data_IF_480750856797
#
_entry.id   IF_480750856797
#
_cell.length_a   1.000
_cell.length_b   1.000
_cell.length_c   1.000
_cell.angle_alpha   90.00
_cell.angle_beta   90.00
_cell.angle_gamma   90.00
#
_symmetry.space_group_name_H-M   'P 1'
#
loop_
_entity.id
_entity.type
_entity.pdbx_description
1 polymer ?
#
# COMPACT_ATOMS: atom_id res chain seq x y z
N UNK A 1 0.54 -20.90 -0.67
CA UNK A 1 -0.76 -21.14 -0.11
C UNK A 1 -1.04 -20.00 1.17
N UNK A 2 -0.13 -19.90 1.98
CA UNK A 2 0.12 -19.86 3.98
C UNK A 2 -0.03 -18.01 3.57
N UNK A 3 0.32 -17.40 2.72
CA UNK A 3 0.14 -15.86 2.24
C UNK A 3 -1.12 -15.06 2.25
N UNK A 4 -2.32 -16.09 2.00
CA UNK A 4 -3.56 -15.66 1.46
C UNK A 4 -4.20 -15.20 2.91
N UNK A 5 -4.04 -15.99 3.73
CA UNK A 5 -4.86 -15.79 5.14
C UNK A 5 -4.32 -14.54 5.55
N UNK A 6 -3.12 -13.86 5.42
CA UNK A 6 -2.58 -12.89 6.33
C UNK A 6 -3.16 -11.16 5.37
N UNK A 7 -3.29 -11.50 4.04
CA UNK A 7 -3.68 -10.81 3.44
C UNK A 7 -5.33 -10.14 3.32
N UNK A 8 -6.37 -11.35 3.85
CA UNK A 8 -7.54 -10.99 4.06
C UNK A 8 -7.60 -10.61 5.59
N UNK A 9 -7.26 -10.90 6.38
CA UNK A 9 -7.18 -10.72 7.55
C UNK A 9 -6.72 -9.03 7.41
N UNK A 10 -5.81 -8.76 6.74
CA UNK A 10 -5.25 -6.98 6.71
C UNK A 10 -6.40 -6.59 5.93
N UNK A 11 -6.78 -7.23 4.85
CA UNK A 11 -8.53 -6.26 4.28
C UNK A 11 -9.44 -5.99 5.29
N UNK A 12 -9.70 -7.26 5.78
CA UNK A 12 -10.93 -7.37 6.87
C UNK A 12 -10.63 -6.15 7.81
N UNK A 13 -9.04 -6.17 8.28
CA UNK A 13 -9.04 -4.85 9.33
C UNK A 13 -9.03 -3.71 8.79
N UNK A 14 -8.68 -3.81 8.02
CA UNK A 14 -8.30 -2.11 7.20
C UNK A 14 -10.19 -1.55 6.79
N UNK A 15 -10.84 -2.61 6.36
CA UNK A 15 -12.58 -2.50 6.06
C UNK A 15 -12.96 -1.95 7.46
N UNK A 16 -12.70 -2.82 8.52
CA UNK A 16 -13.30 -2.30 9.81
C UNK A 16 -12.75 -1.22 10.03
N UNK A 17 -11.61 -0.89 10.22
CA UNK A 17 -11.01 0.61 10.14
C UNK A 17 -11.60 2.02 9.17
N UNK A 18 -12.01 1.37 8.44
CA UNK A 18 -12.91 2.10 7.43
C UNK A 18 -14.51 2.78 7.85
N UNK A 19 -15.03 1.45 8.43
CA UNK A 19 -15.95 1.54 8.89
C UNK A 19 -16.69 2.00 10.02
N UNK A 20 -15.38 2.09 10.93
CA UNK A 20 -15.35 2.19 12.05
C UNK A 20 -15.45 3.29 12.24
N UNK A 21 -14.63 4.25 11.64
CA UNK A 21 -14.32 5.74 11.21
C UNK A 21 -15.43 6.54 10.81
N UNK A 22 -15.86 5.81 9.83
CA UNK A 22 -16.83 6.33 9.14
C UNK A 22 -18.39 6.23 10.15
N UNK A 23 -18.31 5.81 11.02
CA UNK A 23 -19.79 5.33 12.15
C UNK A 23 -19.20 6.20 13.41
N UNK A 24 -17.73 6.55 13.54
CA UNK A 24 -17.65 7.54 14.44
C UNK A 24 -17.82 8.85 14.22
N UNK A 25 -17.49 9.32 12.53
CA UNK A 25 -17.46 11.07 12.21
C UNK A 25 -19.46 11.02 12.11
N UNK A 26 -19.86 9.66 11.96
CA UNK A 26 -21.71 9.96 11.85
C UNK A 26 -22.00 10.55 12.90
N UNK A 27 -21.51 9.49 13.81
CA UNK A 27 -22.16 9.72 15.26
C UNK A 27 -21.65 11.10 15.62
N UNK A 28 -20.86 11.76 15.52
CA UNK A 28 -19.90 12.96 16.00
C UNK A 28 -18.98 12.67 17.01
N UNK A 29 -18.41 11.29 17.36
CA UNK A 29 -18.18 10.82 18.58
C UNK A 29 -16.43 11.45 18.05
N UNK A 30 -16.05 11.46 16.50
CA UNK A 30 -14.54 11.81 16.01
C UNK A 30 -14.49 12.70 15.71
N UNK A 31 -14.07 13.89 16.16
CA UNK A 31 -13.70 15.57 15.85
C UNK A 31 -12.18 15.61 15.41
N UNK A 32 -12.39 16.37 14.31
CA UNK A 32 -10.93 16.77 14.13
C UNK A 32 -10.46 17.58 14.99
N UNK A 33 -8.89 16.82 14.92
CA UNK A 33 -8.04 17.56 15.60
C UNK A 33 -7.37 19.26 15.35
N UNK A 34 -7.68 20.16 16.25
CA UNK A 34 -7.81 21.37 16.25
C UNK A 34 -5.94 21.41 15.92
N UNK A 35 -5.85 21.70 14.77
CA UNK A 35 -4.37 21.92 14.42
C UNK A 35 -4.12 23.53 14.86
N UNK A 36 -3.27 23.51 15.65
CA UNK A 36 -2.76 24.71 15.57
C UNK A 36 -2.29 25.13 14.29
N UNK A 37 -2.76 25.92 13.59
CA UNK A 37 -2.18 26.28 12.30
C UNK A 37 -0.91 27.24 12.61
N UNK A 38 0.30 26.36 12.47
CA UNK A 38 1.45 27.36 12.26
C UNK A 38 1.72 27.58 10.97
N UNK A 39 1.39 29.22 10.84
CA UNK A 39 1.84 29.64 9.64
C UNK A 39 2.95 28.69 8.63
N UNK A 40 2.17 28.19 7.88
CA UNK A 40 3.38 27.40 7.23
C UNK A 40 3.96 28.38 6.23
N UNK A 41 4.96 29.12 6.26
CA UNK A 41 5.79 29.78 5.20
C UNK A 41 5.28 29.18 4.15
N UNK A 42 4.65 30.54 2.94
CA UNK A 42 4.46 30.22 1.91
C UNK A 42 5.46 29.35 1.24
N UNK A 43 4.93 28.18 1.01
CA UNK A 43 5.61 27.14 0.04
C UNK A 43 6.41 28.16 -1.27
N UNK A 44 7.73 28.01 -1.74
CA UNK A 44 8.37 28.50 -2.72
C UNK A 44 7.53 27.40 -3.64
N UNK A 45 7.58 27.76 -5.43
CA UNK A 45 6.93 27.03 -6.11
C UNK A 45 7.91 25.97 -6.35
N UNK A 46 9.60 26.08 -6.42
CA UNK A 46 10.41 24.84 -6.18
C UNK A 46 9.88 23.51 -5.21
N UNK A 47 9.41 24.27 -3.68
CA UNK A 47 9.59 23.38 -2.52
C UNK A 47 7.85 22.40 -2.99
N UNK A 48 7.03 23.19 -3.49
CA UNK A 48 6.01 23.13 -4.45
C UNK A 48 5.82 21.83 -5.51
N UNK A 49 6.84 22.08 -6.63
CA UNK A 49 6.93 20.94 -7.41
C UNK A 49 8.19 19.68 -6.59
N UNK A 50 8.71 19.96 -5.79
CA UNK A 50 9.14 19.12 -4.75
C UNK A 50 8.10 18.12 -3.92
N UNK A 51 7.51 19.17 -3.84
CA UNK A 51 6.38 17.34 -2.94
C UNK A 51 5.10 17.07 -4.13
N UNK A 52 5.08 17.75 -5.08
CA UNK A 52 4.22 17.03 -6.18
C UNK A 52 4.69 15.71 -6.84
N UNK A 53 6.18 16.21 -7.19
CA UNK A 53 7.05 15.27 -7.60
C UNK A 53 6.99 13.85 -6.30
N UNK A 54 7.52 14.20 -5.66
CA UNK A 54 7.60 12.60 -4.61
C UNK A 54 6.53 12.33 -4.23
N UNK A 55 4.69 13.27 -4.18
CA UNK A 55 3.82 12.31 -3.82
C UNK A 55 3.29 11.52 -5.63
N UNK A 56 4.12 11.88 -6.47
CA UNK A 56 3.73 11.23 -7.77
C UNK A 56 4.82 9.83 -7.88
N UNK A 57 5.95 10.05 -7.53
CA UNK A 57 6.89 8.80 -7.30
C UNK A 57 6.03 7.98 -6.79
N UNK A 58 5.67 8.19 -5.32
CA UNK A 58 4.86 7.21 -4.37
C UNK A 58 4.10 6.55 -4.80
N UNK A 59 2.65 7.31 -5.59
CA UNK A 59 1.79 6.87 -6.42
C UNK A 59 2.47 6.02 -6.99
N UNK A 60 3.11 5.87 -7.83
CA UNK A 60 3.95 5.01 -8.92
C UNK A 60 4.34 3.89 -8.42
N UNK A 61 4.75 3.45 -6.98
CA UNK A 61 5.07 2.70 -6.31
C UNK A 61 3.60 1.84 -5.81
N UNK A 62 3.11 2.77 -5.60
CA UNK A 62 1.76 1.87 -5.02
C UNK A 62 1.30 0.83 -6.29
N UNK A 63 1.33 1.14 -7.26
CA UNK A 63 1.14 0.49 -8.79
C UNK A 63 1.95 -1.08 -8.87
N UNK A 64 2.46 -1.41 -8.32
CA UNK A 64 3.98 -2.07 -8.88
C UNK A 64 2.73 -3.61 -8.51
N UNK A 65 1.76 -3.42 -7.57
CA UNK A 65 0.97 -4.95 -8.03
C UNK A 65 0.12 -5.39 -9.28
N UNK A 66 0.09 -4.26 -9.97
CA UNK A 66 -0.40 -4.47 -11.19
C UNK A 66 0.15 -5.55 -12.36
N UNK A 67 1.94 -4.92 -12.11
CA UNK A 67 2.69 -5.69 -12.46
C UNK A 67 2.67 -7.07 -12.43
N UNK A 68 3.07 -7.03 -11.34
CA UNK A 68 2.71 -8.79 -10.60
C UNK A 68 2.08 -10.25 -11.59
N UNK A 69 0.84 -9.38 -11.66
CA UNK A 69 -0.70 -10.06 -12.47
C UNK A 69 -0.31 -9.69 -14.55
N UNK A 70 0.00 -8.77 -14.81
CA UNK A 70 0.42 -8.61 -16.07
C UNK A 70 1.51 -9.44 -16.42
N UNK A 71 2.77 -9.91 -15.47
CA UNK A 71 3.71 -10.92 -15.74
C UNK A 71 3.11 -12.01 -15.47
N UNK A 72 2.33 -12.16 -14.95
CA UNK A 72 1.70 -13.55 -14.53
C UNK A 72 0.31 -14.00 -14.79
N UNK A 73 -0.11 -13.48 -16.36
CA UNK A 73 -1.29 -13.71 -17.20
C UNK A 73 -1.18 -15.73 -17.93
N UNK A 74 -0.10 -15.78 -17.62
CA UNK A 74 -0.34 -17.19 -18.23
C UNK A 74 -0.33 -18.33 -17.49
N UNK A 75 -0.44 -17.99 -16.45
CA UNK A 75 -0.75 -18.92 -14.54
C UNK A 75 -2.16 -18.79 -14.13
N UNK A 76 -3.34 -17.87 -15.34
CA UNK A 76 -4.75 -17.74 -15.60
C UNK A 76 -5.35 -19.04 -15.34
N UNK A 77 -6.23 -19.55 -15.11
CA UNK A 77 -7.09 -21.10 -15.94
C UNK A 77 -7.70 -20.11 -17.23
N UNK A 78 -8.31 -21.01 -18.08
CA UNK A 78 -8.58 -20.44 -19.50
C UNK A 78 -9.59 -19.60 -19.36
N UNK A 79 -10.53 -18.79 -19.61
CA UNK A 79 -9.51 -18.30 -20.74
C UNK A 79 -8.68 -16.63 -20.01
N UNK A 80 -8.08 -17.06 -20.20
CA UNK A 80 -6.38 -16.64 -19.09
C UNK A 80 -6.79 -14.90 -19.15
N UNK A 81 -6.71 -14.01 -20.25
CA UNK A 81 -6.89 -12.67 -20.39
C UNK A 81 -8.15 -12.17 -19.62
N UNK A 82 -9.46 -12.52 -19.88
CA UNK A 82 -10.50 -12.74 -19.63
C UNK A 82 -10.24 -12.28 -17.96
N UNK A 83 -9.87 -13.72 -17.01
CA UNK A 83 -9.63 -13.27 -15.38
C UNK A 83 -8.70 -13.04 -14.88
N UNK A 84 -7.62 -12.64 -15.64
CA UNK A 84 -6.64 -11.80 -15.39
C UNK A 84 -7.17 -10.37 -15.50
N UNK A 85 -8.05 -9.59 -16.15
CA UNK A 85 -9.04 -8.51 -16.12
C UNK A 85 -9.93 -8.28 -15.18
N UNK A 86 -10.30 -9.14 -15.15
CA UNK A 86 -11.56 -9.29 -14.00
C UNK A 86 -10.51 -9.41 -12.29
N UNK A 87 -9.67 -10.06 -12.42
CA UNK A 87 -8.79 -10.07 -11.38
C UNK A 87 -8.29 -8.54 -11.03
N UNK A 88 -7.62 -8.04 -11.99
CA UNK A 88 -6.97 -6.70 -12.00
C UNK A 88 -7.84 -5.57 -11.86
N UNK A 89 -9.53 -5.74 -12.25
CA UNK A 89 -10.03 -4.41 -12.27
C UNK A 89 -10.83 -4.21 -10.96
N UNK A 90 -10.94 -5.87 -9.82
CA UNK A 90 -10.95 -6.15 -8.48
C UNK A 90 -10.29 -5.59 -7.40
N UNK A 91 -9.15 -5.95 -7.89
CA UNK A 91 -8.11 -4.96 -7.36
C UNK A 91 -7.71 -3.46 -7.18
N UNK A 92 -8.03 -2.97 -8.19
CA UNK A 92 -8.14 -1.94 -8.69
C UNK A 92 -9.55 -1.17 -7.70
N UNK A 93 -10.26 -1.71 -7.76
CA UNK A 93 -11.77 -1.28 -7.16
C UNK A 93 -11.58 -1.13 -5.76
N UNK A 94 -10.76 -2.19 -4.91
CA UNK A 94 -10.59 -2.63 -3.71
C UNK A 94 -9.67 -1.09 -2.92
N UNK A 95 -8.35 -1.13 -3.71
CA UNK A 95 -7.28 -0.53 -3.84
C UNK A 95 -7.38 0.95 -3.70
N UNK A 96 -8.73 1.69 -4.44
CA UNK A 96 -9.18 2.79 -4.85
C UNK A 96 -10.38 3.30 -3.62
N UNK A 97 -11.09 2.09 -3.11
CA UNK A 97 -11.69 2.77 -2.26
C UNK A 97 -11.26 2.40 -0.62
N UNK A 98 -10.54 1.98 -0.51
CA UNK A 98 -9.61 1.84 0.76
C UNK A 98 -8.45 2.99 0.81
N UNK A 99 -8.12 3.01 -0.31
CA UNK A 99 -6.79 4.42 -0.46
C UNK A 99 -7.79 6.18 -0.27
N UNK A 100 -8.75 5.60 -1.00
CA UNK A 100 -9.66 7.00 -0.88
C UNK A 100 -10.63 7.43 0.37
N UNK A 101 -11.30 6.01 0.67
CA UNK A 101 -11.40 5.93 2.12
C UNK A 101 -10.71 6.67 3.03
N UNK A 102 -9.53 5.85 3.75
CA UNK A 102 -8.53 6.31 4.19
C UNK A 102 -7.77 7.73 4.52
N UNK A 103 -7.83 7.90 3.18
CA UNK A 103 -7.29 9.31 2.64
C UNK A 103 -8.39 10.40 2.93
N UNK A 104 -9.61 9.92 2.46
CA UNK A 104 -10.96 10.97 3.27
C UNK A 104 -10.41 11.03 5.11
N UNK A 105 -10.45 10.06 5.27
CA UNK A 105 -10.62 10.45 7.04
C UNK A 105 -9.07 10.45 7.53
N UNK A 106 -7.87 10.35 7.13
CA UNK A 106 -7.07 11.11 6.96
C UNK A 106 -7.01 12.73 7.08
N UNK A 107 -7.60 13.63 5.97
CA UNK A 107 -7.84 14.66 5.97
C UNK A 107 -8.95 14.97 6.58
N UNK A 108 -9.86 14.72 7.13
CA UNK A 108 -11.23 15.12 7.88
C UNK A 108 -10.34 15.09 8.96
N UNK A 109 -9.76 14.37 9.47
CA UNK A 109 -9.34 14.54 11.54
C UNK A 109 -7.89 15.49 11.39
N UNK A 110 -7.41 15.95 10.03
CA UNK A 110 -6.02 17.18 10.20
C UNK A 110 -5.15 16.17 10.64
N UNK A 111 -5.03 15.02 9.86
CA UNK A 111 -3.98 14.43 10.82
C UNK A 111 -2.42 14.32 10.00
N UNK A 112 -1.50 15.18 10.84
CA UNK A 112 0.10 15.41 10.44
C UNK A 112 0.79 14.48 10.42
N UNK A 113 1.90 14.14 9.56
CA UNK A 113 2.80 13.35 10.17
C UNK A 113 3.40 14.00 11.44
N UNK A 114 3.76 12.35 12.17
CA UNK A 114 4.71 12.78 13.33
C UNK A 114 5.67 11.92 13.47
N UNK A 115 6.91 12.70 13.87
CA UNK A 115 8.31 11.59 13.67
C UNK A 115 7.79 10.33 14.73
N UNK A 116 8.53 8.91 13.95
CA UNK A 116 7.70 7.76 14.72
C UNK A 116 6.62 7.15 14.63
N UNK A 117 5.69 7.69 14.04
CA UNK A 117 4.37 7.21 13.69
C UNK A 117 3.90 7.33 11.97
N UNK A 118 3.32 6.12 11.42
CA UNK A 118 2.97 6.26 10.15
C UNK A 118 1.50 6.93 9.97
N UNK A 119 0.87 7.65 9.50
CA UNK A 119 -0.30 8.55 9.20
C UNK A 119 -1.34 7.18 9.37
N UNK A 120 -1.37 6.02 8.77
CA UNK A 120 -2.14 4.94 9.08
C UNK A 120 -2.07 4.71 10.13
N UNK A 121 -1.31 4.40 10.97
CA UNK A 121 -0.81 4.16 12.90
C UNK A 121 -1.47 5.19 13.30
N UNK A 122 -1.65 6.42 13.41
CA UNK A 122 -2.14 7.58 14.10
C UNK A 122 -4.19 7.49 13.71
N UNK A 123 -3.85 7.22 12.30
CA UNK A 123 -5.25 6.71 12.13
C UNK A 123 -6.23 5.67 13.05
N UNK A 124 -5.48 4.53 13.22
CA UNK A 124 -6.04 3.50 14.01
C UNK A 124 -6.10 3.51 15.07
N UNK A 125 -4.91 4.70 15.54
CA UNK A 125 -4.56 5.40 17.34
C UNK A 125 -6.21 6.30 17.29
N UNK A 126 -6.68 6.87 16.17
CA UNK A 126 -7.72 7.81 16.67
C UNK A 126 -9.21 6.82 16.54
N UNK A 127 -9.09 5.93 15.61
CA UNK A 127 -10.48 5.16 16.14
C UNK A 127 -10.86 4.51 17.24
N UNK A 128 -9.56 3.32 17.77
CA UNK A 128 -10.07 2.47 18.06
C UNK A 128 -9.07 2.95 19.45
N UNK A 129 -8.37 3.96 19.93
CA UNK A 129 -7.63 4.21 20.83
C UNK A 129 -6.51 3.32 20.56
N UNK A 130 -5.55 3.48 22.02
CA UNK A 130 -4.61 2.25 22.04
C UNK A 130 -5.08 0.77 22.93
N UNK A 131 -6.19 0.23 21.87
CA UNK A 131 -6.89 -0.86 23.02
C UNK A 131 -6.34 -2.23 22.01
N UNK A 132 -6.50 -3.43 22.45
CA UNK A 132 -5.94 -4.54 21.77
C UNK A 132 -6.56 -4.25 20.07
N UNK A 133 -7.58 -4.15 19.56
CA UNK A 133 -7.42 -4.23 18.04
C UNK A 133 -6.62 -3.16 17.23
N UNK A 134 -6.11 -2.04 18.28
CA UNK A 134 -5.01 -1.29 17.78
C UNK A 134 -3.29 -2.17 17.24
N UNK A 135 -3.47 -2.69 18.79
CA UNK A 135 -2.14 -3.92 18.37
C UNK A 135 -2.12 -4.83 17.36
N UNK A 136 -3.64 -5.16 17.19
CA UNK A 136 -3.78 -6.42 16.45
C UNK A 136 -3.51 -5.40 14.70
N UNK A 137 -4.07 -4.75 14.33
CA UNK A 137 -3.81 -4.46 12.84
C UNK A 137 -2.80 -3.44 13.19
N UNK A 138 -1.69 -3.17 13.99
CA UNK A 138 -0.44 -3.17 13.48
C UNK A 138 0.44 -4.38 13.52
N UNK A 139 0.15 -5.31 14.36
CA UNK A 139 0.78 -6.59 13.99
C UNK A 139 0.22 -6.98 12.59
N UNK A 140 -0.88 -6.95 12.03
CA UNK A 140 -0.92 -6.87 10.80
C UNK A 140 -0.61 -6.20 9.56
N UNK A 141 -0.07 -4.90 10.09
CA UNK A 141 0.59 -4.25 9.07
C UNK A 141 1.62 -4.82 9.01
N UNK A 142 2.27 -5.12 9.72
CA UNK A 142 3.45 -4.91 9.81
C UNK A 142 4.49 -6.52 9.11
N UNK A 143 3.01 -7.67 9.46
CA UNK A 143 2.96 -9.00 8.58
C UNK A 143 2.58 -8.88 6.83
N UNK A 144 2.15 -7.43 7.05
CA UNK A 144 1.95 -7.33 5.32
C UNK A 144 2.99 -6.49 4.65
N UNK A 145 3.52 -5.79 5.47
CA UNK A 145 4.96 -5.25 5.03
C UNK A 145 6.17 -6.02 4.55
N UNK A 146 6.34 -7.12 5.41
CA UNK A 146 7.45 -8.45 5.28
C UNK A 146 6.68 -9.20 4.24
N UNK A 147 5.19 -9.40 4.28
CA UNK A 147 5.08 -10.35 2.68
C UNK A 147 5.44 -9.54 1.66
N UNK A 148 5.07 -7.92 1.45
CA UNK A 148 5.38 -7.23 0.33
C UNK A 148 7.21 -7.08 0.05
N UNK A 149 7.57 -7.09 1.37
CA UNK A 149 9.24 -7.30 0.84
C UNK A 149 9.69 -8.16 0.15
N UNK A 150 9.17 -9.52 0.91
CA UNK A 150 9.51 -10.66 0.32
C UNK A 150 9.18 -11.01 -1.22
N UNK A 151 8.15 -10.17 -1.54
CA UNK A 151 8.00 -10.47 -2.69
C UNK A 151 8.99 -9.84 -3.80
N UNK A 152 8.93 -8.63 -3.21
CA UNK A 152 10.01 -7.81 -4.10
C UNK A 152 11.31 -8.90 -4.37
N UNK A 153 11.41 -8.93 -2.84
CA UNK A 153 13.15 -10.10 -3.54
C UNK A 153 13.03 -11.28 -4.05
N UNK A 154 11.37 -11.48 -4.22
CA UNK A 154 11.50 -12.77 -4.94
C UNK A 154 11.20 -12.60 -6.58
N UNK A 155 10.27 -11.28 -7.20
CA UNK A 155 10.50 -11.16 -8.23
C UNK A 155 11.66 -10.03 -9.22
N UNK A 156 12.92 -9.78 -8.41
CA UNK A 156 14.26 -9.29 -8.41
C UNK A 156 15.28 -10.04 -9.63
N UNK A 157 15.15 -11.46 -8.92
CA UNK A 157 15.93 -12.09 -10.11
C UNK A 157 15.60 -12.17 -11.28
N UNK A 158 14.19 -12.96 -11.40
CA UNK A 158 13.48 -13.29 -13.40
C UNK A 158 13.58 -11.74 -13.74
N UNK A 159 13.10 -10.54 -13.14
CA UNK A 159 13.65 -9.46 -13.98
C UNK A 159 15.00 -9.21 -14.50
N UNK A 160 16.30 -9.08 -13.41
CA UNK A 160 17.69 -8.97 -13.70
C UNK A 160 17.66 -9.74 -14.54
N UNK A 161 17.95 -11.23 -14.47
CA UNK A 161 17.65 -12.43 -15.61
C UNK A 161 17.45 -11.85 -17.30
N UNK A 162 15.96 -11.11 -17.23
CA UNK A 162 15.28 -10.46 -18.51
C UNK A 162 16.31 -9.47 -19.17
N UNK A 163 16.81 -8.36 -18.23
CA UNK A 163 17.42 -6.96 -18.39
C UNK A 163 19.28 -8.03 -18.88
N UNK A 164 19.33 -8.68 -18.26
CA UNK A 164 20.58 -9.33 -18.93
C UNK A 164 20.95 -9.55 -20.51
N UNK A 165 19.91 -10.90 -20.70
CA UNK A 165 19.37 -11.55 -21.72
C UNK A 165 19.55 -10.11 -22.69
N UNK A 166 18.54 -9.00 -22.44
CA UNK A 166 18.73 -8.13 -23.35
C UNK A 166 19.57 -6.95 -23.33
N UNK A 167 20.67 -7.20 -22.70
CA UNK A 167 22.11 -6.42 -22.52
C UNK A 167 21.47 -4.92 -21.86
N UNK A 168 21.48 -4.87 -21.19
CA UNK A 168 20.95 -3.77 -20.28
C UNK A 168 21.51 -3.44 -18.85
N UNK A 169 21.63 -5.06 -18.37
CA UNK A 169 22.68 -5.16 -17.25
C UNK A 169 23.70 -6.02 -17.49
N UNK A 170 25.02 -6.22 -16.73
CA UNK A 170 26.18 -7.17 -17.25
C UNK A 170 25.31 -8.79 -17.35
N UNK A 171 25.73 -9.45 -18.11
CA UNK A 171 25.52 -10.52 -18.08
C UNK A 171 25.71 -11.53 -17.22
N UNK A 172 26.35 -11.60 -16.17
CA UNK A 172 26.79 -12.30 -15.06
C UNK A 172 25.55 -12.68 -14.50
N UNK A 173 24.39 -11.69 -14.53
CA UNK A 173 23.32 -11.75 -13.46
C UNK A 173 22.39 -12.84 -14.30
N UNK A 174 22.76 -12.90 -15.91
CA UNK A 174 21.41 -13.73 -16.70
C UNK A 174 21.36 -15.16 -16.24
N UNK A 175 23.07 -15.65 -15.25
CA UNK A 175 22.67 -16.59 -14.53
C UNK A 175 22.16 -16.96 -13.45
N UNK A 176 20.97 -17.54 -13.09
CA UNK A 176 20.73 -18.52 -12.49
C UNK A 176 21.38 -19.13 -11.53
N UNK A 177 21.26 -18.69 -10.41
CA UNK A 177 22.54 -19.90 -9.55
C UNK A 177 21.61 -21.00 -9.44
N UNK A 178 22.08 -21.87 -9.17
CA UNK A 178 22.25 -23.18 -9.23
C UNK A 178 20.94 -23.69 -7.93
N UNK A 179 20.89 -22.73 -7.32
CA UNK A 179 20.32 -22.77 -5.48
C UNK A 179 18.96 -22.92 -5.51
N UNK A 180 18.35 -22.30 -6.68
CA UNK A 180 16.70 -21.87 -6.59
C UNK A 180 16.11 -22.58 -7.75
N UNK A 181 16.00 -23.67 -7.72
CA UNK A 181 15.59 -24.67 -8.62
C UNK A 181 14.46 -25.00 -8.08
#
# INVERSE_FOLDING_TARGET
RDSVWPTYFFLAAMGITLIGGFYQIWNGTLTAHTVAVETVAPLNQTALMLIVLRAFANGCSSMTGIEAIANGVTMFKAPQQKNAIETTAVMACILAIMLGGLSYLIIYLHLLPTQGYTLLSLLVEDIFSRTLIYYVIQILMMVILYIAANTAYNGLPPLLSFMAVDGYVPRYLANRGERLS
#
